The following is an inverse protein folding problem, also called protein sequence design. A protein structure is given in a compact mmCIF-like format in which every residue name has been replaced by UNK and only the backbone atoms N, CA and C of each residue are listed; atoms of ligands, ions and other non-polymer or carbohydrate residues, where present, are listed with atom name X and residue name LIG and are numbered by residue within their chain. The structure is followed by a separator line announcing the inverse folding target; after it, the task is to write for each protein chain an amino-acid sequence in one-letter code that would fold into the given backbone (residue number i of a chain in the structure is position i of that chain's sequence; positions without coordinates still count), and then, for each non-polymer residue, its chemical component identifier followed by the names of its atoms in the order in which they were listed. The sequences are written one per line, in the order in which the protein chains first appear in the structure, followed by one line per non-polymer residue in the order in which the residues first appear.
data_IF_221680135738
#
_entry.id   IF_221680135738
#
_cell.length_a   1.000
_cell.length_b   1.000
_cell.length_c   1.000
_cell.angle_alpha   90.00
_cell.angle_beta   90.00
_cell.angle_gamma   90.00
#
_symmetry.space_group_name_H-M   'P 1'
#
loop_
_entity.id
_entity.type
_entity.pdbx_description
1 polymer ?
#
# COMPACT_ATOMS: atom_id res chain seq x y z
N UNK A 1 -2.65 -17.94 -22.79
CA UNK A 1 -2.63 -17.40 -22.78
C UNK A 1 -1.96 -17.36 -22.39
N UNK A 2 -2.43 -17.70 -22.60
CA UNK A 2 -2.32 -17.48 -22.60
C UNK A 2 -1.44 -16.37 -21.99
N UNK A 3 -1.34 -16.68 -21.57
CA UNK A 3 -1.22 -15.78 -21.09
C UNK A 3 -1.72 -15.21 -21.43
N UNK A 4 -1.17 -14.83 -21.29
CA UNK A 4 -1.15 -13.81 -21.25
C UNK A 4 -1.89 -13.39 -21.21
N UNK A 5 -1.99 -13.64 -21.32
CA UNK A 5 -2.39 -12.31 -21.48
C UNK A 5 -2.73 -11.95 -20.90
N UNK A 6 -3.50 -12.60 -21.09
CA UNK A 6 -4.22 -11.62 -20.07
C UNK A 6 -3.29 -10.79 -19.71
N UNK A 7 -2.54 -10.56 -19.66
CA UNK A 7 -1.62 -9.68 -19.03
C UNK A 7 -2.37 -8.60 -19.18
N UNK A 8 -2.55 -7.55 -20.43
CA UNK A 8 -3.15 -6.35 -20.08
C UNK A 8 -4.28 -6.30 -19.06
N UNK A 9 -5.47 -7.24 -19.15
CA UNK A 9 -6.72 -6.70 -18.58
C UNK A 9 -6.18 -6.63 -16.82
N UNK A 10 -5.39 -8.11 -16.50
CA UNK A 10 -5.10 -8.08 -14.85
C UNK A 10 -4.06 -6.64 -14.59
N UNK A 11 -3.68 -5.96 -15.79
CA UNK A 11 -3.01 -4.74 -15.50
C UNK A 11 -4.03 -3.59 -15.05
N UNK A 12 -4.76 -3.73 -15.89
CA UNK A 12 -5.87 -2.70 -15.93
C UNK A 12 -6.43 -2.55 -14.36
N UNK A 13 -6.63 -3.74 -13.51
CA UNK A 13 -7.11 -4.17 -12.23
C UNK A 13 -6.40 -4.18 -10.93
N UNK A 14 -5.81 -4.40 -11.18
CA UNK A 14 -4.27 -5.28 -10.51
C UNK A 14 -3.34 -4.57 -10.21
N UNK A 15 -2.55 -4.05 -9.18
CA UNK A 15 -0.90 -3.58 -8.82
C UNK A 15 -0.23 -4.63 -8.00
N UNK A 16 0.60 -4.65 -8.34
CA UNK A 16 1.33 -5.70 -7.49
C UNK A 16 3.35 -5.56 -7.86
N UNK A 17 3.86 -5.18 -6.44
CA UNK A 17 5.35 -4.76 -6.60
C UNK A 17 5.52 -6.06 -5.75
N UNK A 18 6.60 -6.87 -6.08
CA UNK A 18 6.69 -7.64 -4.90
C UNK A 18 6.26 -9.03 -4.67
N UNK A 19 6.08 -9.43 -3.40
CA UNK A 19 4.67 -10.03 -3.10
C UNK A 19 3.49 -9.59 -2.50
N UNK A 20 3.05 -8.35 -2.64
CA UNK A 20 2.14 -7.65 -2.55
C UNK A 20 1.78 -7.51 -3.72
N UNK A 21 -0.07 -8.03 -3.62
CA UNK A 21 -0.64 -7.95 -4.57
C UNK A 21 -1.99 -6.67 -4.11
N UNK A 22 -2.18 -6.05 -4.93
CA UNK A 22 -4.17 -5.23 -4.87
C UNK A 22 -4.59 -5.35 -5.68
N UNK A 23 -6.10 -5.54 -5.82
CA UNK A 23 -7.16 -5.88 -6.36
C UNK A 23 -7.91 -4.37 -6.23
N UNK A 24 -7.89 -3.31 -7.11
CA UNK A 24 -8.91 -2.19 -6.74
C UNK A 24 -9.70 -2.04 -6.64
N UNK A 25 -10.31 -2.99 -7.88
CA UNK A 25 -11.84 -3.63 -8.27
C UNK A 25 -12.69 -4.14 -6.86
N UNK A 26 -11.66 -5.40 -6.74
CA UNK A 26 -12.38 -6.15 -5.26
C UNK A 26 -12.00 -5.48 -4.15
N UNK A 27 -11.34 -4.37 -4.33
CA UNK A 27 -10.75 -3.29 -2.67
C UNK A 27 -10.29 -5.30 -1.54
N UNK A 28 -9.22 -6.01 -2.65
CA UNK A 28 -8.86 -6.77 -1.76
C UNK A 28 -6.92 -6.74 -2.41
N UNK A 29 -6.25 -6.93 -0.72
CA UNK A 29 -4.95 -7.47 -0.86
C UNK A 29 -4.48 -8.63 -0.33
N UNK A 30 -3.15 -8.57 -1.11
CA UNK A 30 -2.55 -10.32 -0.47
C UNK A 30 -1.57 -9.93 -0.36
N UNK A 31 -0.87 -10.94 0.57
CA UNK A 31 0.84 -10.58 0.48
C UNK A 31 1.05 -12.37 0.21
N UNK A 32 2.24 -12.70 -0.57
CA UNK A 32 2.12 -13.85 -0.53
C UNK A 32 1.16 -14.70 -1.17
N UNK A 33 0.32 -14.16 -1.61
CA UNK A 33 -1.35 -15.09 -1.94
C UNK A 33 -1.89 -15.12 -0.91
N UNK A 34 -1.53 -14.71 0.84
CA UNK A 34 -2.33 -14.88 1.48
C UNK A 34 -2.93 -13.60 1.95
N UNK A 35 -4.43 -13.35 1.95
CA UNK A 35 -5.44 -12.34 1.98
C UNK A 35 -5.30 -11.70 3.39
N UNK A 36 -5.20 -10.15 3.07
CA UNK A 36 -5.02 -9.44 4.16
C UNK A 36 -5.96 -8.96 4.59
N UNK A 37 -6.38 -8.53 5.68
CA UNK A 37 -7.63 -8.11 6.55
C UNK A 37 -7.89 -7.07 6.36
N UNK A 38 -7.96 -5.76 5.62
CA UNK A 38 -7.49 -4.19 5.72
C UNK A 38 -8.84 -3.77 6.07
N UNK A 39 -8.51 -2.23 6.85
CA UNK A 39 -9.96 -1.48 7.08
C UNK A 39 -9.90 -0.41 5.87
N UNK A 40 -10.61 0.32 5.19
CA UNK A 40 -10.94 0.87 4.24
C UNK A 40 -9.44 1.79 3.95
N UNK A 41 -8.90 2.71 4.95
CA UNK A 41 -7.70 3.67 5.08
C UNK A 41 -6.42 2.66 4.83
N UNK A 42 -6.53 1.72 5.23
CA UNK A 42 -5.62 0.55 5.24
C UNK A 42 -5.10 0.22 3.98
N UNK A 43 -5.84 0.26 3.68
CA UNK A 43 -6.05 -0.30 1.87
C UNK A 43 -6.04 0.71 0.97
N UNK A 44 -6.48 1.72 1.27
CA UNK A 44 -6.32 2.70 0.22
C UNK A 44 -4.37 3.36 0.45
N UNK A 45 -3.88 2.80 1.61
CA UNK A 45 -2.27 3.55 2.09
C UNK A 45 -1.64 2.43 1.45
N UNK A 46 -1.74 1.37 1.77
CA UNK A 46 -1.34 0.40 1.20
C UNK A 46 -1.19 0.26 -0.36
N UNK A 47 -2.59 0.56 -1.04
CA UNK A 47 -2.64 0.61 -2.47
C UNK A 47 -2.11 1.38 -3.00
N UNK A 48 -1.70 2.62 -2.27
CA UNK A 48 -1.00 3.84 -3.22
C UNK A 48 0.33 3.90 -3.21
N UNK A 49 0.91 3.04 -1.80
CA UNK A 49 2.41 2.37 -1.33
C UNK A 49 2.74 1.54 -2.45
N UNK A 50 2.35 0.48 -3.03
CA UNK A 50 2.09 -0.48 -3.74
C UNK A 50 2.86 0.06 -5.39
N UNK A 51 1.33 1.16 -5.52
CA UNK A 51 1.48 1.81 -6.95
C UNK A 51 2.68 2.58 -7.51
N UNK A 52 3.42 3.22 -6.25
CA UNK A 52 4.19 3.97 -6.78
C UNK A 52 5.58 3.11 -5.44
N UNK A 53 6.06 1.80 -5.82
CA UNK A 53 7.27 1.55 -5.33
C UNK A 53 8.55 2.40 -5.15
N UNK A 54 9.13 2.61 -4.60
CA UNK A 54 10.63 2.82 -3.91
C UNK A 54 10.41 4.28 -4.08
N UNK A 55 9.39 5.10 -4.30
CA UNK A 55 9.18 6.31 -4.01
C UNK A 55 8.83 6.54 -2.61
N UNK A 56 9.72 7.95 -2.09
CA UNK A 56 9.65 8.23 -0.90
C UNK A 56 8.26 9.16 -0.68
N UNK A 57 7.24 8.81 -0.37
CA UNK A 57 6.08 9.81 0.60
C UNK A 57 5.97 9.88 1.85
N UNK A 58 6.23 12.07 2.04
CA UNK A 58 6.23 12.15 2.98
C UNK A 58 5.05 11.94 3.59
N UNK A 59 4.79 12.76 4.91
CA UNK A 59 3.44 12.30 5.82
C UNK A 59 2.28 13.16 5.06
N UNK A 60 2.62 14.60 4.67
CA UNK A 60 1.84 15.25 4.52
C UNK A 60 1.06 15.03 3.12
N UNK A 61 2.02 13.99 2.45
CA UNK A 61 1.05 14.29 1.15
C UNK A 61 0.57 12.72 1.17
N UNK A 62 0.69 11.80 2.02
CA UNK A 62 -0.02 10.77 2.60
C UNK A 62 -1.20 11.15 2.73
N UNK A 63 -1.14 11.44 3.48
CA UNK A 63 -2.45 12.59 4.65
C UNK A 63 -3.86 13.14 3.02
N UNK A 64 -3.09 13.81 2.36
CA UNK A 64 -3.96 14.27 1.01
C UNK A 64 -4.46 13.58 0.28
N UNK A 65 -3.46 12.39 -0.01
CA UNK A 65 -3.71 11.66 -0.85
C UNK A 65 -4.71 10.50 -0.87
N UNK A 66 -4.51 9.73 0.66
CA UNK A 66 -5.60 8.76 1.54
C UNK A 66 -6.50 9.53 2.54
N UNK A 67 -6.46 10.40 2.89
CA UNK A 67 -7.47 10.94 3.73
C UNK A 67 -7.79 11.93 3.25
N UNK A 68 -7.65 12.74 2.15
CA UNK A 68 -8.03 13.81 1.46
C UNK A 68 -7.71 15.07 2.27
N UNK A 69 -8.19 16.43 0.56
CA UNK A 69 -7.82 17.44 1.57
C UNK A 69 -7.99 18.39 2.51
N UNK A 70 -9.43 17.69 2.60
CA UNK A 70 -10.41 18.63 4.01
C UNK A 70 -9.98 17.75 5.09
N UNK A 71 -9.30 17.15 5.48
CA UNK A 71 -8.38 16.21 6.88
C UNK A 71 -7.73 17.23 7.49
N UNK A 72 -8.13 16.74 8.68
CA UNK A 72 -7.74 17.85 9.69
C UNK A 72 -6.65 17.01 10.72
N UNK A 73 -5.40 17.02 10.96
CA UNK A 73 -4.68 15.97 11.54
C UNK A 73 -3.83 15.74 10.91
N UNK A 74 -2.76 15.34 11.86
CA UNK A 74 -1.19 15.57 11.77
C UNK A 74 -0.59 14.11 10.95
N UNK A 75 0.64 13.91 10.90
CA UNK A 75 1.22 12.82 10.52
C UNK A 75 1.02 11.61 11.60
N UNK A 76 0.54 11.72 12.45
CA UNK A 76 0.52 10.52 13.13
C UNK A 76 -0.63 9.47 12.81
N UNK A 77 -1.63 10.07 12.27
CA UNK A 77 -2.75 8.81 11.73
C UNK A 77 -1.89 8.37 10.36
N UNK A 78 -0.71 8.85 9.96
CA UNK A 78 -0.60 7.95 9.00
C UNK A 78 0.63 7.09 9.56
N UNK A 79 1.35 6.93 10.89
CA UNK A 79 2.20 6.11 11.26
C UNK A 79 1.64 5.08 12.05
N UNK A 80 0.56 5.34 12.51
CA UNK A 80 -0.73 4.52 13.22
C UNK A 80 -0.99 3.30 12.29
N UNK A 81 -1.62 3.93 10.77
CA UNK A 81 -1.28 2.76 9.69
C UNK A 81 -0.55 1.86 8.97
N UNK A 82 0.34 3.08 9.41
CA UNK A 82 1.77 2.42 8.93
C UNK A 82 2.04 1.13 9.36
N UNK A 83 1.94 1.04 11.20
CA UNK A 83 1.77 0.26 12.31
C UNK A 83 0.90 -1.18 11.77
N UNK A 84 -0.25 -0.71 11.77
CA UNK A 84 -0.99 -1.62 11.80
C UNK A 84 -0.65 -2.60 10.19
N UNK A 85 -0.64 -2.06 9.08
CA UNK A 85 -0.01 -2.68 7.93
C UNK A 85 0.98 -3.35 8.28
N UNK A 86 2.38 -2.82 8.80
CA UNK A 86 3.40 -3.52 9.06
C UNK A 86 2.96 -4.86 9.68
N UNK A 87 2.10 -4.98 10.83
CA UNK A 87 1.46 -5.79 11.73
C UNK A 87 1.11 -6.91 10.91
N UNK A 88 0.15 -6.54 9.55
CA UNK A 88 -0.82 -7.68 9.03
C UNK A 88 0.01 -8.26 8.34
N UNK A 89 0.89 -7.21 7.57
CA UNK A 89 1.95 -7.97 6.63
C UNK A 89 2.66 -9.14 7.22
N UNK A 90 2.90 -8.98 8.48
CA UNK A 90 3.80 -10.20 9.20
C UNK A 90 5.37 -10.36 9.26
N UNK A 91 6.10 -10.60 10.10
CA UNK A 91 6.99 -10.55 10.04
C UNK A 91 8.23 -10.70 8.89
N UNK A 92 7.72 -11.53 7.70
CA UNK A 92 8.54 -11.34 6.65
C UNK A 92 7.97 -10.23 5.53
N UNK A 93 7.17 -9.43 5.81
CA UNK A 93 7.17 -9.01 4.78
C UNK A 93 6.73 -7.06 5.25
N UNK A 94 6.97 -7.37 6.23
CA UNK A 94 6.64 -6.08 7.53
C UNK A 94 8.08 -4.83 7.06
N UNK A 95 8.64 -5.10 5.93
CA UNK A 95 9.92 -4.48 5.75
C UNK A 95 10.05 -3.97 4.62
N UNK A 96 8.69 -4.25 3.97
CA UNK A 96 8.55 -3.54 2.35
C UNK A 96 7.85 -2.50 2.57
N UNK A 97 7.62 -2.53 3.93
CA UNK A 97 7.54 -0.37 4.05
C UNK A 97 8.57 0.34 5.10
N UNK A 98 8.94 0.81 4.31
CA UNK A 98 10.11 1.28 5.15
C UNK A 98 10.00 2.82 5.35
N UNK A 99 10.20 2.92 6.89
CA UNK A 99 10.21 4.64 7.19
C UNK A 99 11.75 5.40 6.67
N UNK A 100 11.67 6.17 6.07
CA UNK A 100 12.62 7.21 5.86
C UNK A 100 12.62 8.34 7.00
N UNK A 101 13.64 8.54 7.86
CA UNK A 101 13.60 9.20 8.90
C UNK A 101 13.13 10.80 8.78
N UNK A 102 12.74 11.36 9.22
CA UNK A 102 12.25 12.80 9.16
C UNK A 102 11.65 13.13 7.70
N UNK A 103 11.25 11.91 6.86
CA UNK A 103 10.39 12.51 5.73
C UNK A 103 9.26 11.85 5.60
N UNK A 104 9.30 10.38 5.45
CA UNK A 104 7.99 9.65 5.36
C UNK A 104 7.92 8.14 5.31
N UNK A 105 7.31 8.02 4.09
CA UNK A 105 7.37 6.10 3.92
C UNK A 105 7.76 5.54 2.10
N UNK A 106 8.34 4.58 2.04
CA UNK A 106 8.33 4.18 0.93
C UNK A 106 8.21 2.76 0.97
N UNK A 107 7.69 2.37 -0.41
CA UNK A 107 7.47 0.63 -0.39
C UNK A 107 8.73 -0.18 -1.36
N UNK A 108 9.49 -0.59 -0.80
CA UNK A 108 10.34 -1.71 -1.30
C UNK A 108 10.14 -2.94 -1.63
N UNK A 109 9.61 -3.42 -2.61
CA UNK A 109 9.25 -5.13 -2.95
C UNK A 109 10.61 -6.09 -2.24
#
# INVERSE_FOLDING_TARGET
GTGAGATGAAGAEGVSAGPVRIDATRRTASVDGVALDLTYLEFELLAHLVAHPHRVHTRDQLVTTVWGYGHVGDGRTVDVHVARLRRKLGAEYRRSIQTVRRVGYKYTP
#
